data_IF_418758844722
#
_entry.id   IF_418758844722
#
_cell.length_a   1.000
_cell.length_b   1.000
_cell.length_c   1.000
_cell.angle_alpha   90.00
_cell.angle_beta   90.00
_cell.angle_gamma   90.00
#
_symmetry.space_group_name_H-M   'P 1'
#
loop_
_entity.id
_entity.type
_entity.pdbx_description
1 polymer ?
#
# COMPACT_ATOMS: atom_id res chain seq x y z
N UNK A 1 1.32 44.42 -18.26
CA UNK A 1 0.29 43.10 -17.43
C UNK A 1 1.42 42.54 -15.65
N UNK A 2 0.46 42.69 -15.24
CA UNK A 2 1.04 42.71 -13.81
C UNK A 2 1.00 41.68 -13.56
N UNK A 3 2.13 40.44 -13.24
CA UNK A 3 1.56 39.44 -12.20
C UNK A 3 1.90 39.40 -11.02
N UNK A 4 0.44 38.91 -10.46
CA UNK A 4 0.44 39.12 -8.74
C UNK A 4 1.35 37.74 -8.18
N UNK A 5 1.92 38.75 -7.32
CA UNK A 5 3.07 37.70 -6.39
C UNK A 5 2.11 37.40 -5.24
N UNK A 6 1.93 36.61 -5.48
CA UNK A 6 1.28 35.80 -3.82
C UNK A 6 2.46 35.37 -3.10
N UNK A 7 2.75 36.12 -1.65
CA UNK A 7 3.30 36.41 -0.98
C UNK A 7 2.74 34.90 0.02
N UNK A 8 4.03 34.50 0.16
CA UNK A 8 4.10 33.23 1.07
C UNK A 8 4.36 33.49 2.15
N UNK A 9 3.77 34.11 3.16
CA UNK A 9 3.61 34.17 4.36
C UNK A 9 4.67 33.06 5.69
N UNK A 10 5.75 33.64 5.59
CA UNK A 10 6.70 32.76 6.82
C UNK A 10 6.27 32.84 7.89
N UNK A 11 6.51 31.81 8.98
CA UNK A 11 5.84 31.62 10.15
C UNK A 11 5.70 30.50 10.61
N UNK A 12 6.94 29.76 11.46
CA UNK A 12 7.11 28.71 12.04
C UNK A 12 7.82 27.21 11.23
N UNK A 13 9.07 27.72 11.70
CA UNK A 13 9.79 26.61 10.99
C UNK A 13 9.90 25.30 11.60
N UNK A 14 10.19 24.32 11.60
CA UNK A 14 10.55 22.74 12.36
C UNK A 14 10.02 21.52 11.96
N UNK A 15 8.68 21.71 11.56
CA UNK A 15 7.78 20.74 11.08
C UNK A 15 7.38 20.44 9.89
N UNK A 16 7.36 21.17 9.01
CA UNK A 16 6.82 21.82 7.64
C UNK A 16 7.23 20.92 6.40
N UNK A 17 8.11 20.67 7.01
CA UNK A 17 9.19 19.44 5.48
C UNK A 17 8.78 18.16 5.17
N UNK A 18 8.30 17.52 6.30
CA UNK A 18 7.75 15.94 6.67
C UNK A 18 6.30 15.92 5.65
N UNK A 19 5.68 15.20 4.91
CA UNK A 19 4.92 14.52 4.36
C UNK A 19 3.68 13.95 5.97
N UNK A 20 3.61 13.90 6.33
CA UNK A 20 2.27 13.14 7.25
C UNK A 20 2.04 11.76 6.77
N UNK A 21 1.77 10.89 7.99
CA UNK A 21 1.43 9.28 7.29
C UNK A 21 0.08 9.42 5.67
N UNK A 22 -0.97 10.58 6.75
CA UNK A 22 -1.97 10.78 5.83
C UNK A 22 -2.32 11.07 4.82
N UNK A 23 -0.65 11.89 4.43
CA UNK A 23 -0.67 12.25 2.64
C UNK A 23 -0.92 13.56 2.90
N UNK A 24 -0.30 14.35 1.60
CA UNK A 24 -0.60 15.84 1.21
C UNK A 24 -2.07 16.55 1.94
N UNK A 25 -2.72 15.61 1.56
CA UNK A 25 -4.63 16.38 1.78
C UNK A 25 -5.18 15.31 3.17
N UNK A 26 -5.52 15.62 3.80
CA UNK A 26 -6.48 14.84 4.97
C UNK A 26 -7.42 14.41 4.04
N UNK A 27 -7.82 13.17 4.56
CA UNK A 27 -9.44 12.43 4.02
C UNK A 27 -10.31 13.14 4.60
N UNK A 28 -11.08 13.17 3.85
CA UNK A 28 -12.50 13.96 4.26
C UNK A 28 -13.16 12.64 4.95
N UNK A 29 -13.22 11.85 5.06
CA UNK A 29 -13.79 10.73 6.24
C UNK A 29 -12.77 10.59 7.29
N UNK A 30 -11.40 11.11 7.39
CA UNK A 30 -10.78 11.70 8.80
C UNK A 30 -11.16 12.96 9.01
N UNK A 31 -11.52 14.06 8.16
CA UNK A 31 -12.00 15.34 9.33
C UNK A 31 -13.12 14.95 9.51
N UNK A 32 -14.16 14.33 9.32
CA UNK A 32 -15.52 13.86 9.62
C UNK A 32 -15.62 13.37 11.10
N UNK A 33 -14.97 12.25 11.07
CA UNK A 33 -14.61 11.52 11.94
C UNK A 33 -13.79 12.17 13.45
N UNK A 34 -12.86 12.87 12.87
CA UNK A 34 -12.50 14.22 13.97
C UNK A 34 -13.19 15.29 14.58
N UNK A 35 -14.39 15.35 13.70
CA UNK A 35 -15.32 16.19 14.48
C UNK A 35 -16.75 15.43 15.31
N UNK A 36 -17.17 14.54 14.59
CA UNK A 36 -17.80 13.55 15.40
C UNK A 36 -17.27 12.68 16.41
N UNK A 37 -15.95 12.95 16.52
CA UNK A 37 -14.95 12.01 17.69
C UNK A 37 -15.07 12.98 19.01
N UNK A 38 -15.04 14.39 18.78
CA UNK A 38 -15.29 14.97 19.83
C UNK A 38 -16.52 14.82 21.09
N UNK A 39 -17.21 14.12 20.37
CA UNK A 39 -18.29 14.37 21.21
C UNK A 39 -18.75 12.91 21.32
N UNK A 40 -18.02 11.43 20.49
CA UNK A 40 -18.32 10.33 20.92
C UNK A 40 -17.89 9.62 22.13
N UNK A 41 -18.21 8.92 22.95
CA UNK A 41 -17.75 8.24 24.16
C UNK A 41 -16.67 7.23 23.83
N UNK A 42 -15.43 7.44 24.66
CA UNK A 42 -14.36 6.53 24.76
C UNK A 42 -14.50 5.15 24.33
N UNK A 43 -15.61 4.47 25.21
CA UNK A 43 -15.43 3.03 24.97
C UNK A 43 -16.17 2.49 23.83
N UNK A 44 -17.40 3.20 23.14
CA UNK A 44 -17.79 3.00 21.92
C UNK A 44 -16.53 3.12 20.94
N UNK A 45 -15.81 4.23 21.23
CA UNK A 45 -14.70 4.14 19.90
C UNK A 45 -13.53 2.96 19.94
N UNK A 46 -13.49 2.27 21.55
CA UNK A 46 -12.33 1.68 21.54
C UNK A 46 -12.99 0.37 20.63
N UNK A 47 -14.46 0.24 20.75
CA UNK A 47 -14.86 -1.05 20.10
C UNK A 47 -15.16 -0.74 18.70
N UNK A 48 -14.66 0.35 18.03
CA UNK A 48 -14.91 0.70 16.52
C UNK A 48 -13.50 0.32 16.14
N UNK A 49 -12.57 0.87 16.76
CA UNK A 49 -11.02 0.86 16.55
C UNK A 49 -10.37 -1.24 16.52
N UNK A 50 -11.18 -1.71 17.51
CA UNK A 50 -11.01 -3.21 17.49
C UNK A 50 -11.91 -3.93 16.32
N UNK A 51 -12.80 -3.75 15.99
CA UNK A 51 -13.75 -3.88 14.98
C UNK A 51 -13.08 -3.95 13.66
N UNK A 52 -12.74 -2.37 13.47
CA UNK A 52 -11.89 -1.94 12.36
C UNK A 52 -10.00 -3.53 12.08
N UNK A 53 -9.70 -2.79 13.33
CA UNK A 53 -8.46 -4.01 13.44
C UNK A 53 -8.68 -5.59 12.97
N UNK A 54 -10.11 -6.35 13.28
CA UNK A 54 -10.59 -7.28 12.49
C UNK A 54 -10.72 -7.57 11.29
N UNK A 55 -11.75 -6.64 10.94
CA UNK A 55 -11.74 -6.27 9.74
C UNK A 55 -10.55 -6.66 8.77
N UNK A 56 -9.59 -5.34 9.20
CA UNK A 56 -8.53 -6.06 8.50
C UNK A 56 -7.72 -6.88 8.31
N UNK A 57 -7.76 -8.01 9.53
CA UNK A 57 -7.47 -9.50 9.58
C UNK A 57 -8.15 -10.23 8.51
N UNK A 58 -10.03 -10.15 8.90
CA UNK A 58 -10.33 -11.02 8.40
C UNK A 58 -10.77 -10.97 6.61
N UNK A 59 -10.71 -9.55 6.48
CA UNK A 59 -11.36 -9.13 5.13
C UNK A 59 -12.86 -8.99 4.90
N UNK A 60 -13.74 -9.82 5.51
CA UNK A 60 -14.93 -10.11 5.42
C UNK A 60 -16.03 -9.96 6.80
N UNK A 61 -15.51 -8.96 7.23
CA UNK A 61 -16.55 -8.60 8.80
C UNK A 61 -17.28 -7.67 8.44
N UNK A 62 -17.20 -7.07 8.03
CA UNK A 62 -17.86 -4.97 8.15
C UNK A 62 -19.37 -4.92 8.78
N UNK A 63 -20.19 -5.90 8.02
CA UNK A 63 -21.36 -5.75 8.54
C UNK A 63 -21.84 -6.38 10.22
N UNK A 64 -21.56 -7.20 10.00
CA UNK A 64 -21.94 -7.95 11.40
C UNK A 64 -21.64 -7.54 13.17
N UNK A 65 -20.01 -7.10 12.45
CA UNK A 65 -19.40 -6.01 13.78
C UNK A 65 -20.06 -4.43 13.72
N UNK A 66 -20.77 -4.00 13.04
CA UNK A 66 -21.24 -2.79 13.11
C UNK A 66 -22.69 -2.65 13.16
N UNK A 67 -23.20 -4.00 13.03
CA UNK A 67 -24.54 -3.73 13.34
C UNK A 67 -25.13 -4.15 14.83
N UNK A 68 -23.89 -4.84 15.34
CA UNK A 68 -23.80 -4.59 17.09
C UNK A 68 -23.79 -3.30 18.04
N UNK A 69 -23.05 -2.35 17.04
CA UNK A 69 -22.75 -1.13 18.12
C UNK A 69 -23.76 -0.12 17.05
N UNK A 70 -24.59 -0.23 16.50
CA UNK A 70 -25.81 0.95 16.03
C UNK A 70 -26.80 0.80 17.26
N UNK A 71 -27.11 0.10 17.83
CA UNK A 71 -28.02 -0.01 18.44
C UNK A 71 -27.69 0.76 20.23
N UNK A 72 -26.80 0.77 20.83
CA UNK A 72 -26.27 1.68 21.46
C UNK A 72 -26.01 2.95 21.78
N UNK A 73 -26.22 4.04 20.80
CA UNK A 73 -26.15 5.21 21.62
C UNK A 73 -25.40 6.02 20.22
N UNK A 74 -25.70 5.67 19.48
CA UNK A 74 -25.47 7.14 18.12
C UNK A 74 -26.23 6.61 16.52
N UNK A 75 -26.53 7.69 15.52
CA UNK A 75 -26.77 7.50 14.70
C UNK A 75 -26.49 6.54 13.86
N UNK A 76 -26.25 5.43 13.25
CA UNK A 76 -25.49 4.59 12.47
C UNK A 76 -24.43 4.95 11.33
N UNK A 77 -25.58 5.97 10.78
CA UNK A 77 -24.27 7.02 9.52
C UNK A 77 -22.87 7.33 10.32
N UNK A 78 -23.13 7.93 11.82
CA UNK A 78 -21.77 8.58 12.64
C UNK A 78 -20.51 7.59 12.58
N UNK A 79 -21.53 6.05 12.85
CA UNK A 79 -20.52 5.11 13.32
C UNK A 79 -19.79 4.26 11.87
N UNK A 80 -20.57 4.17 10.95
CA UNK A 80 -20.11 4.13 9.76
C UNK A 80 -19.15 5.07 9.02
N UNK A 81 -19.25 6.51 9.37
CA UNK A 81 -18.28 7.39 9.02
C UNK A 81 -16.70 7.29 9.69
N UNK A 82 -17.38 6.77 11.11
CA UNK A 82 -16.01 7.15 12.03
C UNK A 82 -14.65 5.54 11.53
N UNK A 83 -15.99 4.61 11.66
CA UNK A 83 -15.20 3.47 11.01
C UNK A 83 -14.40 3.55 9.91
N UNK A 84 -15.15 4.36 8.66
CA UNK A 84 -14.34 4.34 7.30
C UNK A 84 -12.92 5.31 7.90
N UNK A 85 -13.09 6.14 8.37
CA UNK A 85 -11.50 7.25 8.64
C UNK A 85 -10.57 6.62 9.79
N UNK A 86 -11.04 5.46 10.84
CA UNK A 86 -9.99 4.83 11.68
C UNK A 86 -9.76 3.62 10.44
N UNK A 87 -10.44 3.16 9.81
CA UNK A 87 -9.87 2.19 8.90
C UNK A 87 -8.72 2.70 7.81
N UNK A 88 -8.93 4.22 7.27
CA UNK A 88 -8.42 5.53 6.78
C UNK A 88 -7.00 5.36 7.28
N UNK A 89 -6.88 6.07 8.65
CA UNK A 89 -5.91 6.27 9.50
C UNK A 89 -4.85 4.10 9.86
N UNK A 90 -5.69 3.80 10.25
CA UNK A 90 -5.04 2.42 9.90
C UNK A 90 -4.15 2.03 9.02
N UNK A 91 -4.69 2.08 7.76
CA UNK A 91 -4.52 1.22 6.51
C UNK A 91 -3.43 2.24 5.99
N UNK A 92 -3.04 3.66 6.59
CA UNK A 92 -2.52 4.65 5.98
C UNK A 92 -0.78 4.73 6.74
N UNK A 93 -1.10 4.06 7.92
CA UNK A 93 0.31 4.03 9.48
C UNK A 93 0.75 2.66 8.79
N UNK A 94 -0.42 1.44 8.76
CA UNK A 94 1.06 0.25 8.50
C UNK A 94 1.30 0.19 6.64
N UNK A 95 0.74 0.97 5.84
CA UNK A 95 1.37 1.65 4.80
C UNK A 95 2.28 1.74 4.72
N UNK A 96 2.60 2.77 5.98
CA UNK A 96 3.92 4.01 6.10
C UNK A 96 5.38 3.08 6.49
N UNK A 97 6.30 2.91 5.93
CA UNK A 97 7.36 1.71 6.32
C UNK A 97 8.18 2.68 7.66
N UNK A 98 7.95 1.74 8.75
CA UNK A 98 8.60 2.57 9.57
C UNK A 98 8.49 3.57 10.67
N UNK A 99 7.12 3.59 10.19
CA UNK A 99 6.41 4.89 11.05
C UNK A 99 6.49 4.80 12.69
N UNK A 100 7.20 5.68 13.23
CA UNK A 100 7.55 5.90 14.58
C UNK A 100 6.63 6.35 15.41
N UNK A 101 6.00 5.88 16.79
CA UNK A 101 4.79 5.96 17.89
C UNK A 101 4.67 7.45 17.68
N UNK A 102 6.02 8.10 18.07
CA UNK A 102 5.88 9.52 18.46
C UNK A 102 5.62 10.64 16.86
N UNK A 103 6.21 10.30 16.08
CA UNK A 103 5.37 10.81 15.05
C UNK A 103 4.37 10.77 14.25
N UNK A 104 3.42 9.60 14.97
CA UNK A 104 2.29 9.19 14.63
C UNK A 104 1.58 9.94 15.30
N UNK A 105 2.33 10.20 16.73
CA UNK A 105 0.96 10.94 17.62
C UNK A 105 0.98 12.55 16.99
N UNK A 106 1.82 12.81 17.31
CA UNK A 106 2.41 14.39 15.99
C UNK A 106 1.19 14.29 15.07
N UNK A 107 1.13 13.75 13.84
CA UNK A 107 0.52 13.48 12.91
C UNK A 107 -0.81 13.83 13.19
N UNK A 108 -1.64 12.99 14.33
CA UNK A 108 -2.56 13.00 14.85
C UNK A 108 -3.52 14.46 15.56
N UNK A 109 -2.21 15.01 15.97
CA UNK A 109 -2.23 16.21 17.29
C UNK A 109 -2.39 17.34 15.93
N UNK A 110 -1.77 17.42 14.54
CA UNK A 110 -2.13 18.22 14.23
C UNK A 110 -3.48 18.43 13.39
N UNK A 111 -3.71 17.37 13.24
CA UNK A 111 -5.59 17.30 12.55
C UNK A 111 -6.70 17.66 13.71
N UNK A 112 -6.24 17.43 15.35
CA UNK A 112 -6.75 18.08 16.39
C UNK A 112 -7.66 17.03 16.92
N UNK A 113 -6.76 15.93 16.62
CA UNK A 113 -7.96 14.52 17.39
C UNK A 113 -7.76 14.34 19.34
N UNK A 114 -8.86 14.05 19.79
CA UNK A 114 -8.75 13.77 21.16
C UNK A 114 -7.48 13.12 21.42
N UNK A 115 -7.11 13.63 22.76
CA UNK A 115 -5.69 12.66 23.21
C UNK A 115 -6.14 10.70 23.19
N UNK A 116 -7.30 10.63 23.89
CA UNK A 116 -7.69 9.41 24.47
C UNK A 116 -7.73 8.60 23.17
N UNK A 117 -8.35 8.80 22.08
CA UNK A 117 -8.05 8.77 20.92
C UNK A 117 -7.23 8.44 20.19
N UNK A 118 -6.30 9.13 20.25
CA UNK A 118 -4.91 8.60 19.49
C UNK A 118 -3.79 7.46 20.72
N UNK A 119 -4.85 7.38 21.89
CA UNK A 119 -3.97 6.92 22.72
C UNK A 119 -4.60 4.97 21.91
N UNK A 120 -5.67 5.35 22.13
CA UNK A 120 -6.23 3.83 21.80
C UNK A 120 -5.88 3.50 19.96
N UNK A 121 -5.73 4.29 19.31
CA UNK A 121 -5.44 3.99 17.75
C UNK A 121 -3.83 3.48 18.15
N UNK A 122 -3.09 4.10 19.25
CA UNK A 122 -1.51 3.94 19.18
C UNK A 122 -1.37 2.39 19.45
N UNK A 123 -2.22 2.18 20.44
CA UNK A 123 -1.98 1.63 20.97
C UNK A 123 -2.58 0.17 20.24
N UNK A 124 -3.44 0.04 19.70
CA UNK A 124 -3.98 -1.07 18.60
C UNK A 124 -2.92 -1.13 17.67
N UNK A 125 -2.03 -0.16 17.07
CA UNK A 125 -0.61 -0.34 16.06
C UNK A 125 0.29 -0.90 16.66
N UNK A 126 0.38 -0.32 17.75
CA UNK A 126 1.86 -0.30 18.58
C UNK A 126 2.29 -1.29 19.55
N UNK A 127 1.11 -1.36 20.29
CA UNK A 127 1.32 -2.49 21.45
C UNK A 127 1.94 -4.15 21.45
N UNK A 128 1.59 -4.64 19.64
CA UNK A 128 2.02 -5.80 19.77
C UNK A 128 2.82 -5.96 18.51
N UNK A 129 3.97 -6.09 18.45
CA UNK A 129 5.06 -6.17 17.05
C UNK A 129 4.54 -7.26 15.93
N UNK A 130 3.77 -8.29 17.35
CA UNK A 130 3.05 -9.65 16.16
C UNK A 130 1.94 -9.31 15.52
N UNK A 131 1.34 -8.52 16.11
CA UNK A 131 -0.08 -8.16 15.61
C UNK A 131 0.39 -7.17 14.11
N UNK A 132 1.00 -6.10 14.76
CA UNK A 132 1.38 -5.32 13.61
C UNK A 132 1.76 -6.15 12.36
N UNK A 133 2.71 -6.77 12.25
CA UNK A 133 3.10 -7.64 11.37
C UNK A 133 2.32 -8.53 10.65
N UNK A 134 0.98 -9.41 11.45
CA UNK A 134 0.31 -9.95 11.23
C UNK A 134 -0.56 -8.28 10.08
N UNK A 135 -1.11 -7.94 10.64
CA UNK A 135 -2.34 -6.77 9.90
C UNK A 135 -1.51 -6.08 9.03
N UNK A 136 0.17 -5.91 8.76
CA UNK A 136 0.82 -5.41 7.41
C UNK A 136 0.59 -6.62 6.44
N UNK A 137 0.51 -7.93 6.96
CA UNK A 137 0.92 -9.34 6.40
C UNK A 137 -0.58 -9.47 5.19
N UNK A 138 -1.94 -8.94 6.02
CA UNK A 138 -3.32 -9.41 5.53
C UNK A 138 -3.76 -8.11 4.76
N UNK A 139 -3.12 -6.77 4.93
CA UNK A 139 -2.70 -5.40 4.17
C UNK A 139 -2.19 -6.14 2.97
N UNK A 140 -1.07 -6.59 3.11
CA UNK A 140 -0.57 -6.93 1.69
C UNK A 140 -0.95 -7.64 1.09
N UNK A 141 -1.68 -9.01 1.43
CA UNK A 141 -2.33 -9.80 0.36
C UNK A 141 -3.71 -9.57 0.32
N UNK A 142 -4.88 -8.44 0.35
CA UNK A 142 -6.24 -7.71 0.51
C UNK A 142 -5.83 -6.68 -0.72
N UNK A 143 -4.31 -5.86 -1.30
CA UNK A 143 -4.33 -5.17 -1.90
C UNK A 143 -4.11 -5.94 -3.85
N UNK A 144 -4.90 -4.61 -4.48
CA UNK A 144 -4.91 -4.88 -5.58
C UNK A 144 -3.81 -4.65 -6.59
N UNK A 145 -3.10 -6.01 -7.12
CA UNK A 145 -1.86 -6.15 -7.85
C UNK A 145 -1.79 -6.75 -8.63
N UNK A 146 -1.06 -6.20 -9.81
CA UNK A 146 -1.17 -6.85 -11.44
C UNK A 146 -0.54 -8.49 -11.15
N UNK A 147 -0.86 -9.02 -12.29
CA UNK A 147 -0.42 -10.90 -11.88
C UNK A 147 1.62 -10.86 -11.81
N UNK A 148 1.56 -11.69 -11.20
CA UNK A 148 3.32 -11.06 -10.94
C UNK A 148 3.66 -12.70 -11.41
N UNK A 149 5.06 -12.80 -12.19
CA UNK A 149 5.57 -13.92 -12.88
C UNK A 149 5.59 -14.47 -11.60
N UNK A 150 5.64 -16.07 -10.98
CA UNK A 150 6.01 -16.91 -10.31
C UNK A 150 7.23 -17.47 -10.44
N UNK A 151 7.10 -18.38 -11.64
CA UNK A 151 8.05 -19.09 -12.78
C UNK A 151 8.29 -18.68 -13.99
N UNK A 152 9.62 -19.18 -14.50
CA UNK A 152 9.89 -19.11 -15.56
C UNK A 152 10.86 -20.42 -15.73
N UNK A 153 10.51 -21.21 -16.46
CA UNK A 153 11.08 -22.19 -17.32
C UNK A 153 11.55 -22.10 -18.67
N UNK A 154 12.68 -22.74 -19.03
CA UNK A 154 12.75 -22.99 -20.73
C UNK A 154 13.77 -24.10 -20.89
N UNK A 155 13.83 -23.84 -22.40
CA UNK A 155 14.42 -25.12 -22.59
C UNK A 155 14.85 -24.90 -24.36
N UNK A 156 16.13 -24.95 -24.54
CA UNK A 156 16.78 -24.91 -25.67
C UNK A 156 16.16 -26.07 -26.95
N UNK A 157 15.55 -25.90 -27.56
CA UNK A 157 14.85 -27.01 -28.83
C UNK A 157 16.08 -26.64 -30.07
N UNK A 158 17.02 -27.73 -30.80
CA UNK A 158 17.40 -27.72 -31.76
C UNK A 158 17.26 -28.29 -32.95
N UNK A 159 16.30 -28.15 -34.13
CA UNK A 159 16.17 -28.83 -34.95
C UNK A 159 17.56 -29.10 -36.31
N UNK A 160 17.17 -30.32 -35.98
CA UNK A 160 18.51 -31.29 -36.86
C UNK A 160 17.95 -31.49 -38.19
N UNK A 161 17.82 -31.16 -39.03
CA UNK A 161 17.75 -31.76 -40.74
C UNK A 161 18.81 -32.51 -41.18
N UNK A 162 18.44 -33.53 -41.76
CA UNK A 162 19.36 -34.71 -42.21
C UNK A 162 19.13 -34.48 -43.61
N UNK A 163 18.53 -33.83 -44.17
CA UNK A 163 18.44 -33.92 -45.80
C UNK A 163 19.82 -32.69 -46.37
N UNK A 164 20.27 -33.29 -47.36
CA UNK A 164 21.58 -33.48 -48.39
C UNK A 164 21.72 -31.23 -48.59
N UNK A 165 20.68 -30.74 -48.34
CA UNK A 165 20.36 -29.36 -49.09
C UNK A 165 20.03 -28.41 -47.82
N UNK A 166 22.12 -27.73 -47.12
CA UNK A 166 21.95 -26.89 -46.08
C UNK A 166 21.39 -27.24 -44.89
N UNK A 167 22.71 -27.79 -44.03
CA UNK A 167 22.34 -28.08 -42.54
C UNK A 167 22.30 -26.80 -41.81
N UNK A 168 20.79 -26.40 -41.60
CA UNK A 168 20.45 -25.27 -40.85
C UNK A 168 20.19 -25.84 -39.30
N UNK A 169 21.30 -25.54 -38.34
CA UNK A 169 20.93 -25.66 -36.88
C UNK A 169 20.09 -24.57 -36.62
N UNK A 170 19.53 -24.69 -36.36
CA UNK A 170 18.33 -23.20 -36.07
C UNK A 170 17.97 -23.58 -34.50
N UNK A 171 18.44 -22.92 -33.60
CA UNK A 171 18.16 -23.16 -32.42
C UNK A 171 16.62 -22.12 -32.14
N UNK A 172 16.32 -22.67 -31.09
CA UNK A 172 14.80 -22.12 -30.77
C UNK A 172 14.33 -22.08 -29.47
N UNK A 173 14.19 -21.23 -28.20
CA UNK A 173 14.31 -21.70 -27.14
C UNK A 173 12.55 -21.50 -26.70
N UNK A 174 12.25 -22.72 -25.81
CA UNK A 174 10.92 -22.25 -25.57
C UNK A 174 10.75 -22.10 -24.28
N UNK A 175 9.96 -20.88 -24.10
CA UNK A 175 9.77 -20.52 -22.47
C UNK A 175 8.16 -20.92 -21.81
N UNK A 176 8.17 -21.18 -20.94
CA UNK A 176 7.00 -21.39 -19.72
C UNK A 176 6.88 -20.76 -18.73
N UNK A 177 6.00 -19.52 -18.69
CA UNK A 177 6.03 -18.17 -17.35
C UNK A 177 4.80 -18.58 -16.62
N UNK A 178 4.68 -19.15 -15.19
CA UNK A 178 3.51 -18.98 -14.79
C UNK A 178 3.34 -17.77 -13.94
N UNK A 179 2.07 -17.40 -13.97
CA UNK A 179 2.00 -15.83 -13.93
C UNK A 179 1.26 -16.16 -12.15
N UNK A 180 1.16 -15.17 -11.13
CA UNK A 180 0.70 -15.11 -9.62
C UNK A 180 -0.99 -15.83 -9.89
N UNK A 181 -2.19 -15.11 -10.97
CA UNK A 181 -3.33 -15.58 -11.48
C UNK A 181 -3.35 -17.09 -11.71
N UNK A 182 -2.40 -18.18 -11.93
CA UNK A 182 -2.59 -19.18 -12.43
C UNK A 182 -2.40 -19.74 -13.58
N UNK A 183 -2.25 -18.68 -14.54
CA UNK A 183 -2.21 -18.43 -16.24
C UNK A 183 -0.73 -18.98 -16.17
N UNK A 184 -0.96 -19.65 -16.94
CA UNK A 184 0.55 -20.57 -17.52
C UNK A 184 0.63 -20.29 -19.31
N UNK A 185 1.34 -19.51 -19.59
CA UNK A 185 1.91 -18.68 -21.19
C UNK A 185 3.34 -19.35 -21.60
N UNK A 186 2.97 -20.48 -22.29
CA UNK A 186 4.29 -21.41 -22.99
C UNK A 186 4.06 -20.51 -24.85
N UNK A 187 5.40 -19.90 -24.88
CA UNK A 187 5.70 -19.51 -25.81
C UNK A 187 7.25 -19.43 -26.57
N UNK A 188 6.93 -19.86 -28.03
CA UNK A 188 8.83 -19.64 -28.41
C UNK A 188 9.81 -18.69 -28.82
N UNK A 189 10.75 -18.44 -28.95
CA UNK A 189 11.60 -17.20 -28.86
C UNK A 189 12.68 -17.78 -30.02
N UNK A 190 12.87 -17.32 -31.07
CA UNK A 190 14.14 -17.32 -32.09
C UNK A 190 15.79 -16.57 -31.04
N UNK A 191 16.56 -17.05 -31.35
CA UNK A 191 17.59 -16.45 -31.03
C UNK A 191 17.98 -15.03 -31.04
N UNK A 192 17.28 -14.08 -31.87
CA UNK A 192 17.35 -12.66 -32.31
C UNK A 192 16.43 -12.10 -31.02
N UNK A 193 15.14 -12.55 -31.23
CA UNK A 193 14.03 -11.86 -30.32
C UNK A 193 14.60 -12.05 -28.65
N UNK A 194 15.22 -13.28 -28.38
CA UNK A 194 15.97 -13.44 -26.79
C UNK A 194 16.75 -12.39 -26.97
N UNK A 195 17.98 -11.83 -27.81
CA UNK A 195 18.86 -10.92 -27.43
C UNK A 195 18.21 -9.51 -27.40
N UNK A 196 16.91 -9.04 -27.73
CA UNK A 196 16.17 -7.99 -27.78
C UNK A 196 15.63 -8.08 -26.58
N UNK A 197 14.55 -9.26 -25.92
CA UNK A 197 14.46 -9.16 -24.40
C UNK A 197 15.21 -8.79 -23.54
N UNK A 198 16.82 -9.71 -23.69
CA UNK A 198 17.96 -9.56 -22.82
C UNK A 198 18.37 -7.95 -22.80
N UNK A 199 18.60 -7.58 -23.87
CA UNK A 199 18.50 -6.08 -23.86
C UNK A 199 17.67 -5.21 -22.79
N UNK A 200 16.10 -5.57 -23.61
CA UNK A 200 15.18 -4.68 -22.85
C UNK A 200 15.27 -4.68 -21.31
N UNK A 201 15.23 -6.07 -20.55
CA UNK A 201 15.59 -6.31 -19.63
C UNK A 201 16.38 -5.78 -18.76
N UNK A 202 17.76 -5.62 -19.06
CA UNK A 202 19.31 -5.18 -18.95
C UNK A 202 18.93 -3.73 -18.81
N UNK A 203 18.17 -3.14 -19.74
CA UNK A 203 18.07 -1.35 -19.89
C UNK A 203 16.77 -1.12 -18.44
N UNK A 204 15.55 -2.04 -18.61
CA UNK A 204 15.04 -1.78 -17.39
C UNK A 204 15.13 -1.82 -16.15
N UNK A 205 16.14 -3.11 -15.80
CA UNK A 205 17.32 -2.89 -14.68
C UNK A 205 17.75 -1.97 -13.81
N UNK A 206 18.57 -1.04 -15.46
CA UNK A 206 19.50 -0.17 -15.03
C UNK A 206 18.30 0.97 -15.18
N UNK A 207 17.58 1.23 -15.64
CA UNK A 207 16.66 2.79 -15.35
C UNK A 207 16.38 2.48 -13.80
N UNK A 208 15.70 1.35 -13.14
CA UNK A 208 15.37 1.13 -11.54
C UNK A 208 16.48 1.53 -11.12
N UNK A 209 17.56 0.75 -10.99
CA UNK A 209 18.76 1.03 -10.26
C UNK A 209 19.10 2.41 -10.53
N UNK A 210 18.91 3.51 -11.35
CA UNK A 210 19.01 4.68 -11.83
C UNK A 210 17.67 5.35 -10.82
N UNK A 211 16.72 5.08 -10.77
CA UNK A 211 15.34 5.71 -10.40
C UNK A 211 15.96 5.36 -8.64
N UNK A 212 16.54 4.11 -7.87
CA UNK A 212 16.30 4.27 -6.68
C UNK A 212 17.88 4.97 -6.36
N UNK A 213 18.67 5.49 -7.18
CA UNK A 213 19.71 6.49 -6.91
C UNK A 213 19.41 8.23 -6.97
N UNK A 214 18.18 8.00 -7.47
CA UNK A 214 18.19 9.90 -7.99
C UNK A 214 17.02 9.36 -6.39
N UNK A 215 17.69 10.59 -4.94
CA UNK A 215 16.96 10.94 -4.11
C UNK A 215 15.52 11.01 -4.08
N UNK A 216 14.64 11.18 -5.30
CA UNK A 216 13.58 11.39 -5.38
C UNK A 216 12.66 10.09 -4.50
N UNK A 217 12.94 8.97 -4.16
CA UNK A 217 12.06 7.61 -3.79
C UNK A 217 12.73 7.44 -2.73
N UNK A 218 13.74 8.21 -1.64
CA UNK A 218 13.75 8.15 -0.84
C UNK A 218 13.23 8.37 0.38
N UNK A 219 11.94 8.23 1.06
CA UNK A 219 11.18 9.15 2.21
C UNK A 219 13.05 9.24 3.04
N UNK A 220 13.27 10.33 3.53
CA UNK A 220 14.19 10.36 4.16
C UNK A 220 13.70 10.12 5.63
N UNK A 221 14.87 9.16 6.60
CA UNK A 221 14.41 8.30 7.60
C UNK A 221 14.13 9.57 8.79
#
# INVERSE_FOLDING_TARGET
>A
MSAVQVMAQSGAGGAADRTPFYGIKVPQELRKTVQLAKNMDTALFKKIVQCVAEYVETGSGSRDCLSGLGKQTSPEEDIRTVFAGVHCVLTAALRTPKLKSAVFKEDLQLIKMPPEMIATLNSVIFSSKTRQARLERCLLQQRVRLPQMDTLRWRLDVAISNSSLHRVLEPSILMEMTLSDGTIKTFEIPVSKFHELRYSVAYVLKEMEDLEKRNILKLQD
#
